data_IF_345003710513
#
_entry.id   IF_345003710513
#
_cell.length_a   1.000
_cell.length_b   1.000
_cell.length_c   1.000
_cell.angle_alpha   90.00
_cell.angle_beta   90.00
_cell.angle_gamma   90.00
#
_symmetry.space_group_name_H-M   'P 1'
#
loop_
_entity.id
_entity.type
_entity.pdbx_description
1 polymer ?
#
# COMPACT_ATOMS: atom_id res chain seq x y z
N UNK A 1 29.00 -64.16 -33.71
CA UNK A 1 27.89 -63.75 -32.71
C UNK A 1 28.61 -63.85 -31.11
N UNK A 2 28.73 -62.12 -30.77
CA UNK A 2 29.57 -61.65 -29.97
C UNK A 2 29.00 -60.12 -29.79
N UNK A 3 28.41 -60.16 -28.84
CA UNK A 3 27.21 -58.60 -28.82
C UNK A 3 28.41 -57.93 -27.60
N UNK A 4 28.87 -56.92 -28.23
CA UNK A 4 29.30 -55.73 -27.38
C UNK A 4 28.47 -54.54 -26.45
N UNK A 5 28.63 -55.11 -24.93
CA UNK A 5 28.24 -54.00 -24.02
C UNK A 5 28.16 -52.68 -24.15
N UNK A 6 27.51 -51.81 -24.35
CA UNK A 6 27.42 -50.19 -24.41
C UNK A 6 27.03 -50.25 -22.98
N UNK A 7 28.02 -49.71 -21.44
CA UNK A 7 28.02 -49.23 -20.63
C UNK A 7 27.65 -47.80 -20.77
N UNK A 8 26.15 -47.07 -20.20
CA UNK A 8 26.14 -45.68 -20.83
C UNK A 8 26.04 -45.06 -19.03
N UNK A 9 28.05 -44.49 -18.91
CA UNK A 9 28.28 -43.89 -18.33
C UNK A 9 27.59 -42.85 -18.20
N UNK A 10 26.69 -42.43 -17.46
CA UNK A 10 26.53 -41.15 -16.52
C UNK A 10 27.04 -39.72 -17.11
N UNK A 11 26.28 -39.01 -18.03
CA UNK A 11 26.15 -37.60 -18.06
C UNK A 11 25.53 -36.86 -16.92
N UNK A 12 26.49 -35.94 -16.52
CA UNK A 12 26.28 -34.86 -15.89
C UNK A 12 25.33 -34.11 -16.03
N UNK A 13 23.74 -34.24 -16.10
CA UNK A 13 23.04 -33.08 -15.46
C UNK A 13 23.73 -31.80 -14.94
N UNK A 14 24.75 -30.73 -15.75
CA UNK A 14 24.76 -29.79 -15.33
C UNK A 14 23.30 -28.74 -14.67
N UNK A 15 23.52 -28.79 -13.40
CA UNK A 15 22.55 -27.89 -12.23
C UNK A 15 21.93 -27.17 -13.31
N UNK A 16 21.04 -27.46 -13.72
CA UNK A 16 19.68 -26.50 -13.83
C UNK A 16 19.00 -26.50 -12.32
N UNK A 17 19.78 -25.33 -11.48
CA UNK A 17 19.12 -25.52 -10.17
C UNK A 17 17.86 -24.84 -10.55
N UNK A 18 17.32 -26.37 -9.62
CA UNK A 18 15.90 -26.37 -9.57
C UNK A 18 14.71 -25.06 -9.21
N UNK A 19 14.35 -25.33 -10.62
CA UNK A 19 13.10 -23.93 -10.10
C UNK A 19 12.28 -24.33 -9.11
N UNK A 20 12.63 -23.60 -8.02
CA UNK A 20 12.01 -23.87 -6.52
C UNK A 20 10.93 -23.54 -7.04
N UNK A 21 9.68 -24.17 -7.22
CA UNK A 21 8.10 -24.38 -7.32
C UNK A 21 7.65 -24.38 -6.39
N UNK A 22 8.35 -23.75 -5.08
CA UNK A 22 8.07 -23.61 -4.14
C UNK A 22 7.02 -22.36 -3.51
N UNK A 23 5.89 -22.26 -3.22
CA UNK A 23 5.02 -21.08 -2.92
C UNK A 23 5.37 -20.09 -2.02
N UNK A 24 6.34 -19.29 -2.30
CA UNK A 24 6.70 -18.19 -1.52
C UNK A 24 5.85 -17.09 -1.65
N UNK A 25 4.64 -17.04 -0.99
CA UNK A 25 3.96 -15.83 -1.12
C UNK A 25 4.90 -14.89 -0.39
N UNK A 26 4.78 -13.58 -1.15
CA UNK A 26 5.20 -12.62 -1.40
C UNK A 26 5.15 -12.31 0.04
N UNK A 27 6.14 -11.91 1.18
CA UNK A 27 6.30 -11.10 2.57
C UNK A 27 5.73 -9.39 2.56
N UNK A 28 4.39 -9.47 3.01
CA UNK A 28 3.41 -8.21 2.67
C UNK A 28 3.78 -7.18 3.59
N UNK A 29 4.83 -6.00 4.43
CA UNK A 29 4.72 -5.35 5.23
C UNK A 29 3.27 -4.29 5.14
N UNK A 30 2.64 -4.24 6.15
CA UNK A 30 2.13 -2.68 6.01
C UNK A 30 2.21 -1.43 7.23
N UNK A 31 2.12 -0.59 6.68
CA UNK A 31 2.32 0.46 7.55
C UNK A 31 1.38 1.70 7.34
N UNK A 32 1.05 2.43 8.04
CA UNK A 32 -0.21 3.24 8.59
C UNK A 32 -0.06 4.20 9.07
N UNK A 33 0.20 5.57 8.33
CA UNK A 33 0.48 6.97 9.23
C UNK A 33 -1.65 7.23 9.32
N UNK A 34 -1.82 6.96 10.66
CA UNK A 34 -3.22 7.59 10.99
C UNK A 34 -3.67 8.48 11.33
N UNK A 35 -2.80 9.86 10.52
CA UNK A 35 -3.75 10.97 10.34
C UNK A 35 -4.08 11.24 8.74
N UNK A 36 -3.55 9.81 7.71
CA UNK A 36 -3.94 9.86 6.61
C UNK A 36 -5.37 9.00 6.67
N UNK A 37 -5.95 9.05 7.76
CA UNK A 37 -7.27 8.81 7.64
C UNK A 37 -8.15 9.30 6.47
N UNK A 38 -9.19 8.04 6.14
CA UNK A 38 -10.53 8.96 4.99
C UNK A 38 -10.97 9.88 5.91
N UNK A 39 -10.63 11.25 5.83
CA UNK A 39 -11.49 12.71 6.50
C UNK A 39 -12.41 12.98 5.71
N UNK A 40 -13.63 12.54 6.24
CA UNK A 40 -14.62 13.30 5.95
C UNK A 40 -14.87 14.52 5.35
N UNK A 41 -14.12 15.20 4.49
CA UNK A 41 -14.58 16.16 3.34
C UNK A 41 -15.41 15.41 1.89
N UNK A 42 -14.47 14.48 1.39
CA UNK A 42 -14.87 14.04 0.04
C UNK A 42 -16.10 13.31 0.24
N UNK A 43 -16.10 12.44 1.27
CA UNK A 43 -16.47 11.08 1.10
C UNK A 43 -18.42 11.39 2.69
N UNK A 44 -19.01 12.36 2.38
CA UNK A 44 -20.05 12.89 3.33
C UNK A 44 -21.08 11.39 3.32
N UNK A 45 -21.45 10.76 2.50
CA UNK A 45 -22.02 9.65 2.74
C UNK A 45 -21.82 8.22 3.22
N UNK A 46 -20.41 8.23 3.01
CA UNK A 46 -19.85 6.53 3.02
C UNK A 46 -19.07 6.97 4.54
N UNK A 47 -18.33 7.82 4.94
CA UNK A 47 -17.72 7.97 6.12
C UNK A 47 -18.36 8.06 7.60
N UNK A 48 -19.56 8.52 7.57
CA UNK A 48 -20.06 8.42 8.53
C UNK A 48 -20.81 6.89 9.34
N UNK A 49 -20.56 5.97 8.64
CA UNK A 49 -20.98 4.22 9.07
C UNK A 49 -19.68 3.64 9.12
N UNK A 50 -18.43 3.71 8.80
CA UNK A 50 -17.61 3.10 9.53
C UNK A 50 -16.45 3.42 10.58
N UNK A 51 -16.21 1.87 11.49
CA UNK A 51 -15.80 2.37 12.70
C UNK A 51 -14.03 2.35 12.50
N UNK A 52 -13.03 2.98 12.74
CA UNK A 52 -12.12 2.41 12.55
C UNK A 52 -11.16 1.83 12.60
N UNK A 53 -11.67 0.57 13.25
CA UNK A 53 -11.76 -1.06 13.36
C UNK A 53 -12.03 -1.55 11.97
N UNK A 54 -13.12 -1.44 11.31
CA UNK A 54 -13.75 -1.52 10.17
C UNK A 54 -13.12 -1.50 8.99
N UNK A 55 -12.18 0.12 8.85
CA UNK A 55 -11.12 0.72 7.74
C UNK A 55 -9.88 0.02 8.25
N UNK A 56 -9.14 -0.02 9.36
CA UNK A 56 -8.50 -1.80 9.39
C UNK A 56 -8.29 -2.56 9.17
N UNK A 57 -9.44 -3.23 9.60
CA UNK A 57 -9.24 -4.66 9.26
C UNK A 57 -9.52 -4.46 7.57
N UNK A 58 -10.44 -3.94 7.05
CA UNK A 58 -10.26 -3.96 5.20
C UNK A 58 -8.95 -3.21 4.67
N UNK A 59 -8.01 -3.18 5.20
CA UNK A 59 -6.84 -2.41 5.26
C UNK A 59 -6.04 -3.66 4.88
N UNK A 60 -5.89 -4.37 6.14
CA UNK A 60 -5.52 -5.46 6.11
C UNK A 60 -5.69 -6.73 5.51
N UNK A 61 -6.82 -6.82 5.27
CA UNK A 61 -8.09 -7.55 4.01
C UNK A 61 -7.07 -7.15 2.57
N UNK A 62 -7.01 -6.31 1.99
CA UNK A 62 -7.12 -5.48 0.82
C UNK A 62 -5.28 -5.64 0.87
N UNK A 63 -4.59 -5.34 1.56
CA UNK A 63 -2.82 -5.72 1.80
C UNK A 63 -2.56 -7.13 1.81
N UNK A 64 -3.02 -7.82 2.21
CA UNK A 64 -3.15 -9.66 1.99
C UNK A 64 -3.33 -10.43 0.94
N UNK A 65 -4.06 -8.86 -0.03
CA UNK A 65 -4.58 -9.67 -1.62
C UNK A 65 -2.99 -9.34 -2.49
N UNK A 66 -1.65 -9.08 -1.60
CA UNK A 66 -0.42 -8.75 -2.20
C UNK A 66 0.58 -10.39 -2.20
N UNK A 67 0.09 -10.81 -0.89
CA UNK A 67 0.71 -11.74 -0.40
C UNK A 67 0.05 -11.69 1.41
N UNK A 68 1.58 -12.68 1.84
CA UNK A 68 1.10 -13.06 3.26
C UNK A 68 1.70 -12.06 4.25
N UNK A 69 0.93 -11.29 4.74
CA UNK A 69 0.97 -10.01 5.80
C UNK A 69 1.54 -10.61 7.11
N UNK A 70 3.19 -9.88 7.07
CA UNK A 70 3.69 -9.44 7.85
C UNK A 70 3.06 -9.17 9.47
N UNK A 71 2.96 -9.85 10.48
CA UNK A 71 2.70 -9.64 11.79
C UNK A 71 4.03 -9.07 12.61
N UNK A 72 3.34 -8.11 13.47
CA UNK A 72 2.55 -6.59 13.22
C UNK A 72 2.32 -5.82 12.86
N UNK A 73 1.47 -5.41 12.20
CA UNK A 73 1.74 -4.85 10.84
C UNK A 73 1.61 -3.03 11.67
N UNK A 74 2.34 -2.13 10.87
CA UNK A 74 2.69 -0.89 12.17
C UNK A 74 1.48 0.20 11.84
N UNK A 75 1.56 1.06 12.93
CA UNK A 75 0.61 2.56 12.64
C UNK A 75 1.47 3.74 13.55
N UNK A 76 1.82 4.32 12.68
CA UNK A 76 2.36 5.43 13.30
C UNK A 76 1.36 6.50 13.75
N UNK A 77 1.60 7.09 15.21
CA UNK A 77 0.62 7.78 15.61
C UNK A 77 1.70 9.07 15.45
N UNK A 78 1.46 9.96 14.65
CA UNK A 78 2.35 11.38 14.86
C UNK A 78 1.48 11.88 15.76
N UNK A 79 2.29 12.50 17.19
CA UNK A 79 2.46 13.30 18.07
C UNK A 79 2.50 14.43 17.69
N UNK A 80 1.83 15.47 16.45
CA UNK A 80 1.10 16.27 17.17
C UNK A 80 -0.60 15.57 16.62
N UNK A 81 -0.87 14.95 17.43
CA UNK A 81 -2.46 15.25 18.05
C UNK A 81 -1.68 16.47 18.72
N UNK A 82 -2.39 18.05 18.97
CA UNK A 82 -1.99 18.81 20.18
C UNK A 82 -2.80 18.39 21.31
N UNK A 83 -2.18 17.33 21.86
CA UNK A 83 -1.89 17.78 23.25
C UNK A 83 -1.66 19.26 23.20
N UNK A 84 -2.55 19.61 23.95
CA UNK A 84 -2.57 20.97 24.28
C UNK A 84 -2.52 22.26 23.35
N UNK A 85 -3.61 21.92 22.41
CA UNK A 85 -3.86 23.37 22.42
C UNK A 85 -4.29 23.87 24.08
N UNK A 86 -4.10 25.27 23.82
CA UNK A 86 -4.41 25.67 25.61
C UNK A 86 -5.21 25.76 26.14
N UNK A 87 -5.17 25.26 27.54
CA UNK A 87 -6.42 24.96 28.17
C UNK A 87 -7.20 26.38 28.23
N UNK A 88 -8.23 25.88 27.20
CA UNK A 88 -9.61 26.39 27.21
C UNK A 88 -9.68 27.11 29.31
N UNK A 89 -9.45 27.68 29.26
CA UNK A 89 -9.22 28.59 31.01
C UNK A 89 -10.79 28.90 30.67
N UNK A 90 -11.42 28.37 31.71
CA UNK A 90 -12.50 28.71 32.20
C UNK A 90 -13.15 29.88 31.87
N UNK A 91 -13.87 30.05 31.47
CA UNK A 91 -15.15 29.37 31.07
C UNK A 91 -14.76 28.87 29.42
N UNK A 92 -15.88 27.38 29.71
CA UNK A 92 -15.96 26.37 28.29
C UNK A 92 -17.10 27.21 27.37
N UNK A 93 -17.04 27.77 26.30
CA UNK A 93 -18.57 27.60 25.61
C UNK A 93 -18.66 26.75 24.92
N UNK A 94 -20.17 27.01 24.72
CA UNK A 94 -20.76 25.86 23.38
C UNK A 94 -20.74 26.40 22.54
N UNK A 95 -20.04 26.13 21.33
CA UNK A 95 -19.99 26.56 19.64
C UNK A 95 -21.57 27.04 19.38
N UNK A 96 -21.85 25.61 19.87
CA UNK A 96 -23.86 26.28 19.03
C UNK A 96 -24.94 27.04 19.73
N UNK A 97 -25.12 26.73 20.99
CA UNK A 97 -25.66 27.89 21.75
C UNK A 97 -24.81 29.29 22.62
N UNK A 98 -23.35 29.42 22.32
CA UNK A 98 -23.30 30.28 23.06
C UNK A 98 -22.51 29.81 24.56
N UNK A 99 -23.70 28.93 25.15
CA UNK A 99 -23.29 29.34 26.61
C UNK A 99 -21.92 28.96 27.35
N UNK A 100 -21.57 29.49 28.32
CA UNK A 100 -20.66 28.99 29.02
C UNK A 100 -20.79 27.96 30.41
N UNK A 101 -19.73 27.06 30.20
CA UNK A 101 -19.61 26.44 31.43
C UNK A 101 -18.44 26.27 32.06
N UNK A 102 -18.53 25.79 33.33
CA UNK A 102 -17.15 25.63 34.23
C UNK A 102 -16.08 25.52 33.97
N UNK A 103 -17.05 23.62 33.28
CA UNK A 103 -15.43 22.57 33.40
C UNK A 103 -16.30 21.90 31.87
N UNK A 104 -15.14 21.27 31.58
CA UNK A 104 -15.56 20.41 29.98
C UNK A 104 -16.32 19.60 30.40
N UNK A 105 -16.48 18.48 31.21
CA UNK A 105 -17.36 17.82 31.38
C UNK A 105 -19.03 17.85 31.42
N UNK A 106 -19.25 19.11 32.10
CA UNK A 106 -20.45 20.04 32.06
C UNK A 106 -20.90 20.71 30.49
N UNK A 107 -20.01 20.88 29.87
CA UNK A 107 -20.31 21.20 28.67
C UNK A 107 -20.39 20.14 27.57
N UNK A 108 -19.61 19.05 28.38
CA UNK A 108 -19.98 17.16 27.17
C UNK A 108 -21.59 17.45 27.46
N UNK A 109 -21.94 16.69 28.48
CA UNK A 109 -23.15 16.71 29.16
C UNK A 109 -24.04 17.36 29.07
N UNK A 110 -23.89 18.86 28.70
CA UNK A 110 -24.60 20.03 28.03
C UNK A 110 -24.96 19.42 26.62
N UNK A 111 -23.97 19.17 25.68
CA UNK A 111 -23.61 18.96 24.21
C UNK A 111 -24.71 17.42 24.39
N UNK A 112 -24.71 16.76 24.86
CA UNK A 112 -24.95 15.25 24.53
C UNK A 112 -26.61 15.26 24.66
N UNK A 113 -26.97 16.20 25.55
CA UNK A 113 -28.47 16.08 26.38
C UNK A 113 -28.86 16.89 25.45
N UNK A 114 -28.69 18.06 25.08
CA UNK A 114 -29.61 19.06 24.32
C UNK A 114 -29.45 18.77 22.70
N UNK A 115 -27.93 18.87 22.21
CA UNK A 115 -28.07 19.00 20.68
C UNK A 115 -27.47 17.91 20.41
N UNK A 116 -27.12 16.64 20.65
CA UNK A 116 -27.14 15.52 19.59
C UNK A 116 -28.77 15.29 19.81
N UNK A 117 -29.67 14.88 20.35
CA UNK A 117 -31.35 14.54 20.78
C UNK A 117 -31.63 15.51 18.98
N UNK A 118 -31.10 16.83 19.03
CA UNK A 118 -31.60 17.91 18.36
C UNK A 118 -31.24 17.70 17.04
N UNK A 119 -29.64 17.52 16.76
CA UNK A 119 -29.04 16.86 15.59
C UNK A 119 -30.30 15.60 14.98
N UNK A 120 -30.04 14.62 15.74
CA UNK A 120 -31.13 13.14 15.40
C UNK A 120 -32.03 14.02 15.25
N UNK A 121 -33.12 14.33 15.43
CA UNK A 121 -34.19 15.12 15.20
C UNK A 121 -34.12 15.45 14.24
N UNK A 122 -33.19 16.64 13.21
CA UNK A 122 -32.98 17.08 12.28
C UNK A 122 -32.56 16.25 11.41
N UNK A 123 -31.94 15.06 11.07
CA UNK A 123 -31.66 14.12 10.33
C UNK A 123 -33.03 12.98 10.20
N UNK A 124 -33.69 12.66 11.00
CA UNK A 124 -34.97 11.62 10.36
C UNK A 124 -35.91 12.75 9.58
N UNK A 125 -36.07 14.17 10.31
CA UNK A 125 -36.99 14.94 9.29
C UNK A 125 -36.21 15.07 7.64
N UNK A 126 -35.10 15.18 7.76
CA UNK A 126 -34.62 14.71 6.09
C UNK A 126 -34.99 13.31 6.10
N UNK A 127 -34.31 12.41 6.28
CA UNK A 127 -34.75 11.46 6.51
C UNK A 127 -36.04 10.89 5.79
N UNK A 128 -36.96 11.58 6.11
CA UNK A 128 -38.74 10.82 5.70
C UNK A 128 -39.43 11.79 4.59
N UNK A 129 -38.16 13.08 4.15
CA UNK A 129 -38.13 13.78 3.43
C UNK A 129 -38.06 13.28 2.12
N UNK A 130 -39.01 13.25 0.68
CA UNK A 130 -38.36 12.44 -0.68
C UNK A 130 -38.74 13.88 -1.21
N UNK A 131 -37.90 13.71 -2.42
CA UNK A 131 -37.84 14.69 -3.55
C UNK A 131 -37.58 15.94 -3.75
N UNK A 132 -38.95 16.81 -3.79
CA UNK A 132 -38.44 18.05 -3.86
C UNK A 132 -38.65 19.24 -2.77
N UNK A 133 -39.16 18.35 -1.48
CA UNK A 133 -39.41 18.63 -0.89
C UNK A 133 -37.93 18.75 0.25
N UNK A 134 -37.39 17.34 0.05
CA UNK A 134 -36.53 16.93 0.64
C UNK A 134 -35.21 18.04 -0.04
N UNK A 135 -34.83 18.30 -0.96
CA UNK A 135 -34.01 19.00 -1.57
C UNK A 135 -34.13 20.82 -0.93
N UNK A 136 -34.98 21.21 -0.53
CA UNK A 136 -35.60 22.63 -0.11
C UNK A 136 -35.32 22.26 1.36
N UNK A 137 -35.58 21.40 1.96
CA UNK A 137 -35.17 21.26 3.79
C UNK A 137 -33.77 20.66 3.81
N UNK A 138 -32.96 20.28 2.90
CA UNK A 138 -31.79 20.05 3.26
C UNK A 138 -30.55 21.22 3.09
N UNK A 139 -31.19 21.77 2.48
CA UNK A 139 -30.93 23.48 2.09
C UNK A 139 -30.99 24.37 3.14
N UNK A 140 -32.52 24.45 3.86
CA UNK A 140 -32.47 24.96 5.31
C UNK A 140 -31.51 24.54 6.16
N UNK A 141 -31.09 22.92 6.06
CA UNK A 141 -30.51 22.76 7.21
C UNK A 141 -29.37 22.11 7.14
N UNK A 142 -29.09 22.48 6.00
CA UNK A 142 -27.10 22.34 5.66
C UNK A 142 -25.97 22.91 6.90
N UNK A 143 -26.48 24.28 6.92
CA UNK A 143 -25.37 25.05 7.98
C UNK A 143 -25.68 24.87 9.54
N UNK A 144 -26.57 24.06 9.77
CA UNK A 144 -27.08 23.49 11.31
C UNK A 144 -26.55 22.36 11.26
N UNK A 145 -26.49 21.46 10.61
CA UNK A 145 -25.94 20.53 10.73
C UNK A 145 -23.91 20.15 10.38
N UNK A 146 -23.87 20.99 9.15
CA UNK A 146 -22.18 21.56 9.25
C UNK A 146 -22.01 22.48 10.78
N UNK A 147 -22.24 22.70 11.18
CA UNK A 147 -22.29 23.92 12.69
C UNK A 147 -22.33 22.94 14.31
N UNK A 148 -22.90 21.55 13.73
CA UNK A 148 -23.23 20.51 14.61
C UNK A 148 -22.07 19.56 14.16
N UNK A 149 -21.40 19.33 13.17
CA UNK A 149 -20.16 18.51 13.09
C UNK A 149 -19.04 18.70 13.47
N UNK A 150 -19.17 20.27 13.34
CA UNK A 150 -18.00 20.81 13.13
C UNK A 150 -17.83 21.22 15.22
N UNK A 151 -18.36 21.59 15.69
CA UNK A 151 -18.42 21.26 17.36
C UNK A 151 -18.78 20.06 17.99
N UNK A 152 -19.16 19.08 17.18
CA UNK A 152 -18.97 17.84 17.58
C UNK A 152 -17.18 17.22 17.45
N UNK A 153 -16.76 17.74 16.39
CA UNK A 153 -15.42 17.60 16.35
C UNK A 153 -14.28 18.21 17.28
N UNK A 154 -14.83 19.18 17.64
CA UNK A 154 -13.85 20.23 18.21
C UNK A 154 -13.72 19.82 19.82
N UNK A 155 -15.42 19.17 20.46
CA UNK A 155 -15.53 18.84 21.61
C UNK A 155 -15.23 17.03 22.03
N UNK A 156 -15.70 16.46 21.00
CA UNK A 156 -15.02 15.12 20.70
C UNK A 156 -13.99 14.45 20.24
N UNK A 157 -13.76 15.12 19.21
CA UNK A 157 -12.59 14.94 18.47
C UNK A 157 -11.49 14.76 18.75
N UNK A 158 -11.23 14.91 20.30
CA UNK A 158 -10.21 14.59 21.32
C UNK A 158 -10.25 13.66 21.76
N UNK A 159 -9.38 12.19 21.69
CA UNK A 159 -9.07 11.33 22.73
C UNK A 159 -10.76 10.32 22.72
N UNK A 160 -10.69 9.30 22.73
CA UNK A 160 -9.57 8.34 23.92
C UNK A 160 -9.94 6.69 22.87
N UNK A 161 -10.32 6.39 21.64
CA UNK A 161 -10.41 5.23 21.94
C UNK A 161 -9.69 4.30 20.28
N UNK A 162 -9.76 5.22 19.77
CA UNK A 162 -9.33 4.88 18.62
C UNK A 162 -7.43 3.83 18.45
N UNK A 163 -6.74 3.83 19.21
CA UNK A 163 -5.69 3.03 19.59
C UNK A 163 -6.25 1.79 19.77
N UNK A 164 -7.25 1.48 20.60
CA UNK A 164 -7.81 0.32 21.06
C UNK A 164 -8.31 -0.68 19.60
N UNK A 165 -9.56 0.55 18.95
CA UNK A 165 -9.66 -0.25 18.04
C UNK A 165 -8.70 -0.84 16.63
N UNK A 166 -7.65 0.33 16.54
CA UNK A 166 -6.84 0.13 15.69
C UNK A 166 -5.94 -1.11 16.32
N UNK A 167 -5.19 -1.12 17.22
CA UNK A 167 -4.33 -2.58 18.01
C UNK A 167 -5.85 -3.62 17.81
N UNK A 168 -6.78 -3.78 18.14
CA UNK A 168 -7.58 -4.89 17.63
C UNK A 168 -8.18 -5.36 16.43
N UNK A 169 -7.95 -4.61 15.34
CA UNK A 169 -7.53 -4.98 14.24
C UNK A 169 -6.08 -5.80 14.05
N UNK A 170 -5.34 -5.67 15.06
CA UNK A 170 -3.73 -6.57 14.68
C UNK A 170 -2.72 -5.49 14.40
N UNK A 171 -2.99 -4.17 14.74
CA UNK A 171 -1.64 -3.09 14.37
C UNK A 171 -1.14 -2.58 15.68
N UNK A 172 0.44 -3.10 15.63
CA UNK A 172 1.06 -2.12 16.36
C UNK A 172 1.09 -0.81 16.52
N UNK A 173 1.11 0.46 17.63
CA UNK A 173 0.78 1.28 17.53
C UNK A 173 2.41 1.81 17.63
N UNK A 174 2.77 2.97 16.89
CA UNK A 174 4.48 3.24 17.36
C UNK A 174 4.08 4.70 17.40
N UNK A 175 4.23 4.94 18.54
CA UNK A 175 4.23 6.58 19.26
C UNK A 175 5.46 7.29 19.33
N UNK A 176 5.72 8.71 19.19
CA UNK A 176 6.28 9.69 19.45
C UNK A 176 7.91 9.28 18.58
N UNK A 177 8.02 8.66 17.51
CA UNK A 177 9.56 8.35 16.73
C UNK A 177 9.11 8.72 15.31
N UNK A 178 10.46 8.48 14.60
CA UNK A 178 10.27 9.68 13.14
C UNK A 178 9.65 8.32 12.60
N UNK A 179 8.98 8.37 12.10
CA UNK A 179 7.86 7.17 11.00
C UNK A 179 8.68 6.38 10.17
N UNK A 180 9.64 7.48 9.52
CA UNK A 180 10.57 7.12 8.21
C UNK A 180 11.68 5.86 9.11
N UNK A 181 12.22 6.71 10.12
CA UNK A 181 13.77 5.65 10.77
C UNK A 181 13.00 4.30 10.74
N UNK A 182 11.38 4.41 11.55
CA UNK A 182 11.11 3.19 11.94
C UNK A 182 11.02 2.16 10.90
N UNK A 183 10.21 2.63 10.07
CA UNK A 183 9.98 1.95 8.75
C UNK A 183 11.47 1.58 7.78
N UNK A 184 12.12 2.20 7.81
CA UNK A 184 13.38 1.67 7.43
C UNK A 184 14.37 0.59 8.21
N UNK A 185 14.38 0.94 9.57
CA UNK A 185 14.79 -0.15 10.10
C UNK A 185 13.92 -1.56 9.90
N UNK A 186 12.61 -1.50 9.42
CA UNK A 186 11.80 -2.51 9.80
C UNK A 186 12.10 -3.87 8.18
N UNK A 187 12.15 -2.81 7.25
CA UNK A 187 12.76 -2.78 5.86
C UNK A 187 14.04 -3.53 5.88
N UNK A 188 14.79 -3.04 6.97
CA UNK A 188 15.97 -3.39 6.94
C UNK A 188 16.50 -5.27 7.21
N UNK A 189 15.45 -4.94 9.01
CA UNK A 189 15.60 -6.11 9.65
C UNK A 189 14.68 -7.30 9.19
N UNK A 190 13.59 -7.02 8.25
CA UNK A 190 12.68 -7.78 8.03
C UNK A 190 12.81 -8.48 6.02
N UNK A 191 12.60 -9.82 5.90
CA UNK A 191 12.46 -10.26 4.69
C UNK A 191 11.17 -9.49 4.11
N UNK A 192 11.11 -8.38 3.41
CA UNK A 192 9.49 -7.82 3.19
C UNK A 192 10.10 -8.18 1.50
N UNK A 193 9.38 -8.63 0.63
CA UNK A 193 9.20 -8.33 -0.65
C UNK A 193 8.21 -7.23 -1.50
N UNK A 194 7.42 -7.11 -0.39
CA UNK A 194 6.18 -5.81 -0.60
C UNK A 194 6.00 -5.25 0.58
N UNK A 195 6.19 -3.92 0.49
CA UNK A 195 5.63 -3.25 1.21
C UNK A 195 4.33 -1.97 0.76
N UNK A 196 3.03 -2.02 1.88
CA UNK A 196 1.65 -0.99 1.73
C UNK A 196 2.19 0.12 2.90
N UNK A 197 2.17 1.38 1.95
CA UNK A 197 2.09 2.36 3.03
C UNK A 197 1.30 3.32 2.24
N UNK A 198 0.52 3.89 3.99
CA UNK A 198 -0.87 4.51 3.80
C UNK A 198 -0.49 5.95 4.44
N UNK A 199 -0.17 6.75 3.56
CA UNK A 199 0.42 8.28 3.61
C UNK A 199 -0.11 8.90 2.13
N UNK A 200 -0.08 10.17 3.24
CA UNK A 200 -0.43 11.44 2.08
C UNK A 200 0.87 12.23 2.27
N UNK A 201 2.11 12.33 3.37
CA UNK A 201 3.08 12.72 3.50
C UNK A 201 4.09 12.34 2.45
N UNK A 202 4.85 13.76 1.71
CA UNK A 202 5.53 13.23 0.79
C UNK A 202 7.30 12.79 1.37
N UNK A 203 7.63 13.23 2.54
CA UNK A 203 8.63 12.85 3.04
C UNK A 203 9.05 11.31 2.99
N UNK A 204 7.72 10.60 3.00
CA UNK A 204 8.14 8.76 2.29
C UNK A 204 8.67 8.90 0.83
N UNK A 205 8.65 9.53 0.20
CA UNK A 205 9.00 9.54 -1.20
C UNK A 205 10.73 8.90 -0.83
N UNK A 206 11.51 9.46 0.29
CA UNK A 206 13.14 9.15 0.42
C UNK A 206 13.13 7.60 0.48
N UNK A 207 12.28 7.11 1.38
CA UNK A 207 11.81 5.59 2.04
C UNK A 207 11.50 4.84 0.92
N UNK A 208 10.78 5.59 0.02
CA UNK A 208 9.67 4.60 -1.77
C UNK A 208 11.15 4.15 -2.41
N UNK A 209 12.18 5.23 -2.89
CA UNK A 209 13.69 5.38 -3.42
C UNK A 209 14.17 4.07 -3.10
N UNK A 210 14.15 4.30 -1.68
CA UNK A 210 15.24 2.70 -0.47
C UNK A 210 14.73 1.63 -1.23
N UNK A 211 13.62 1.58 -0.79
CA UNK A 211 12.88 0.24 -0.91
C UNK A 211 13.37 0.15 -2.53
N UNK A 212 13.00 0.80 -3.42
CA UNK A 212 13.41 0.15 -4.61
C UNK A 212 14.49 0.12 -5.01
N UNK A 213 15.88 0.55 -4.27
CA UNK A 213 17.17 0.29 -4.05
C UNK A 213 17.15 -1.21 -3.41
N UNK A 214 16.55 -1.33 -2.85
CA UNK A 214 16.44 -2.60 -1.75
C UNK A 214 15.39 -4.26 -2.86
N UNK A 215 14.84 -3.51 -4.29
CA UNK A 215 14.33 -4.30 -4.75
C UNK A 215 13.13 -4.43 -3.79
N UNK A 216 12.07 -3.72 -2.94
CA UNK A 216 10.93 -4.18 -2.10
C UNK A 216 9.78 -3.03 -3.07
N UNK A 217 9.10 -4.32 -3.45
CA UNK A 217 7.93 -3.52 -4.15
C UNK A 217 7.19 -2.60 -3.05
N UNK A 218 6.72 -1.22 -3.75
CA UNK A 218 5.63 -0.49 -2.86
C UNK A 218 4.66 0.04 -3.39
N UNK A 219 3.15 -0.38 -2.65
CA UNK A 219 2.28 0.17 -2.84
C UNK A 219 1.78 0.83 -1.88
N UNK A 220 1.09 2.70 -2.77
CA UNK A 220 0.93 3.60 -1.82
C UNK A 220 -0.94 4.22 -1.59
N UNK A 221 -1.04 4.02 -0.71
CA UNK A 221 -2.68 4.28 -0.37
C UNK A 221 -2.49 5.81 0.11
N UNK A 222 -3.11 6.75 -0.53
CA UNK A 222 -3.57 8.15 -0.31
C UNK A 222 -4.45 9.12 -1.08
N UNK A 223 -4.93 10.03 -1.01
CA UNK A 223 -5.41 11.10 -1.63
C UNK A 223 -4.98 11.87 -2.34
N UNK A 224 -4.10 11.60 -3.61
CA UNK A 224 -4.32 13.04 -4.13
C UNK A 224 -4.85 13.65 -4.83
N UNK A 225 -4.78 14.91 -4.82
CA UNK A 225 -5.73 15.67 -5.76
C UNK A 225 -4.95 16.16 -7.12
N UNK A 226 -5.23 15.21 -8.08
CA UNK A 226 -4.56 15.06 -9.15
C UNK A 226 -3.33 14.68 -9.84
N UNK A 227 -3.32 13.76 -10.47
CA UNK A 227 -2.34 12.70 -11.50
C UNK A 227 -0.94 13.33 -11.06
N UNK A 228 -0.47 14.02 -10.80
CA UNK A 228 0.93 14.37 -11.16
C UNK A 228 1.62 15.39 -9.57
N UNK A 229 0.90 15.17 -8.54
CA UNK A 229 1.15 15.55 -7.25
C UNK A 229 1.05 14.84 -6.13
N UNK A 230 1.79 14.02 -5.85
CA UNK A 230 1.54 12.81 -4.71
C UNK A 230 2.70 12.25 -4.80
N UNK A 231 2.52 11.66 -3.54
CA UNK A 231 3.58 10.09 -3.41
C UNK A 231 3.21 8.83 -3.99
N UNK A 232 2.48 9.04 -4.74
CA UNK A 232 1.63 7.41 -5.33
C UNK A 232 2.71 7.59 -6.44
N UNK A 233 3.21 8.86 -7.47
CA UNK A 233 4.25 8.43 -8.40
C UNK A 233 5.45 7.65 -8.13
N UNK A 234 5.63 7.71 -7.39
CA UNK A 234 7.18 7.49 -6.52
C UNK A 234 6.96 5.54 -6.17
N UNK A 235 5.76 5.32 -6.22
CA UNK A 235 5.48 3.85 -5.58
C UNK A 235 5.41 2.96 -7.52
N UNK A 236 5.47 1.93 -7.03
CA UNK A 236 5.27 0.88 -7.77
C UNK A 236 3.36 0.79 -8.38
N UNK A 237 2.58 0.96 -7.50
CA UNK A 237 1.27 1.03 -7.36
C UNK A 237 0.79 2.12 -6.72
N UNK A 238 -0.52 2.52 -6.91
CA UNK A 238 -0.57 3.78 -5.92
C UNK A 238 -2.55 3.72 -5.77
N UNK A 239 -3.94 3.19 -4.54
CA UNK A 239 -4.56 3.64 -4.47
C UNK A 239 -4.75 4.71 -3.30
N UNK A 240 -6.35 5.12 -4.30
CA UNK A 240 -6.82 6.16 -2.98
C UNK A 240 -7.67 5.52 -2.22
N UNK A 241 -8.44 5.50 -1.44
CA UNK A 241 -9.40 5.86 -0.01
C UNK A 241 -10.51 5.12 -0.45
N UNK A 242 -10.48 5.78 -1.77
CA UNK A 242 -12.16 5.37 -2.49
C UNK A 242 -12.00 4.20 -2.87
N UNK A 243 -11.09 3.76 -3.75
CA UNK A 243 -10.61 2.05 -4.68
C UNK A 243 -10.69 1.05 -3.53
N UNK A 244 -10.12 1.06 -1.87
CA UNK A 244 -9.67 0.50 -1.00
C UNK A 244 -10.94 0.26 -0.18
N UNK A 245 -11.96 1.20 -0.15
CA UNK A 245 -13.08 0.60 0.85
C UNK A 245 -14.18 0.33 -0.34
N UNK A 246 -13.93 0.41 -1.99
CA UNK A 246 -14.68 -0.30 -3.00
C UNK A 246 -14.74 -1.67 -3.15
N UNK A 247 -13.09 -2.24 -2.62
CA UNK A 247 -12.62 -3.45 -2.27
C UNK A 247 -11.37 -3.67 -3.93
N UNK A 248 -11.53 -2.77 -4.59
CA UNK A 248 -10.29 -2.21 -6.03
C UNK A 248 -8.96 -3.31 -5.65
N UNK A 249 -8.47 -2.63 -4.43
CA UNK A 249 -7.41 -3.18 -4.05
C UNK A 249 -7.36 -4.12 -4.22
N UNK A 250 -8.37 -5.23 -3.34
CA UNK A 250 -8.35 -6.36 -3.26
C UNK A 250 -8.05 -7.23 -4.36
N UNK A 251 -9.15 -6.96 -5.27
CA UNK A 251 -9.43 -7.31 -6.88
C UNK A 251 -8.43 -7.38 -7.93
N UNK A 252 -7.53 -6.06 -7.54
CA UNK A 252 -6.28 -5.66 -8.41
C UNK A 252 -5.01 -6.39 -7.88
N UNK A 253 -4.73 -6.31 -6.76
CA UNK A 253 -3.67 -6.79 -5.92
C UNK A 253 -3.13 -8.16 -6.35
N UNK A 254 -3.62 -8.99 -7.30
CA UNK A 254 -3.45 -10.62 -7.69
C UNK A 254 -2.38 -10.46 -8.81
N UNK A 255 -3.62 -9.39 -9.70
CA UNK A 255 -3.03 -9.53 -11.14
C UNK A 255 -1.60 -8.54 -11.09
N UNK A 256 -1.33 -7.22 -10.03
CA UNK A 256 -0.26 -6.87 -9.98
C UNK A 256 0.92 -7.83 -9.50
N UNK A 257 0.80 -8.40 -8.81
CA UNK A 257 1.63 -9.37 -8.67
C UNK A 257 2.12 -10.60 -9.44
N UNK A 258 1.38 -10.66 -10.14
CA UNK A 258 1.72 -11.45 -11.43
C UNK A 258 2.02 -10.76 -12.35
N UNK A 259 1.63 -9.80 -12.73
CA UNK A 259 3.08 -8.61 -13.52
C UNK A 259 3.99 -8.47 -12.61
N UNK A 260 4.59 -8.58 -11.71
CA UNK A 260 5.74 -8.38 -11.22
C UNK A 260 6.48 -9.29 -10.94
N UNK A 261 5.72 -10.57 -11.12
CA UNK A 261 6.69 -11.49 -11.10
C UNK A 261 7.52 -12.39 -12.69
N UNK A 262 6.48 -11.95 -13.20
CA UNK A 262 6.30 -11.81 -14.86
C UNK A 262 7.47 -11.27 -15.58
N UNK A 263 7.35 -9.70 -14.87
CA UNK A 263 8.82 -9.15 -15.00
C UNK A 263 9.92 -9.34 -14.75
N UNK A 264 9.79 -9.86 -13.20
CA UNK A 264 11.01 -10.42 -12.65
C UNK A 264 11.74 -11.78 -13.36
N UNK A 265 10.79 -12.39 -13.91
CA UNK A 265 11.28 -13.94 -14.71
C UNK A 265 12.09 -12.99 -16.05
N UNK A 266 11.12 -12.17 -16.73
CA UNK A 266 11.71 -11.82 -17.93
C UNK A 266 13.06 -11.21 -17.50
N UNK A 267 13.40 -10.09 -16.53
CA UNK A 267 14.79 -9.43 -16.48
C UNK A 267 15.70 -10.78 -16.23
N UNK A 268 15.83 -11.97 -15.38
CA UNK A 268 16.20 -13.11 -15.35
C UNK A 268 16.42 -13.99 -16.86
N UNK A 269 15.70 -13.97 -17.76
CA UNK A 269 15.78 -14.38 -19.10
C UNK A 269 16.33 -14.00 -20.01
N UNK A 270 16.43 -12.25 -19.75
CA UNK A 270 16.96 -11.64 -20.46
C UNK A 270 18.53 -12.11 -21.05
N UNK A 271 18.97 -12.55 -21.88
CA UNK A 271 20.33 -13.20 -21.92
C UNK A 271 20.96 -11.61 -22.40
N UNK A 272 22.18 -11.86 -21.56
CA UNK A 272 23.54 -10.48 -21.84
C UNK A 272 24.45 -11.01 -22.42
N UNK A 273 24.47 -10.90 -23.35
CA UNK A 273 26.09 -11.31 -24.20
C UNK A 273 27.10 -11.13 -22.85
N UNK A 274 28.51 -11.82 -22.51
CA UNK A 274 29.29 -11.78 -21.62
C UNK A 274 30.73 -12.02 -22.88
N UNK A 275 31.14 -10.88 -22.98
CA UNK A 275 32.25 -10.95 -24.15
C UNK A 275 33.47 -11.33 -23.49
N UNK A 276 33.47 -11.96 -22.31
CA UNK A 276 34.83 -12.61 -21.31
C UNK A 276 34.63 -14.28 -21.80
N UNK A 277 33.33 -14.66 -21.89
CA UNK A 277 33.34 -15.97 -22.00
C UNK A 277 33.90 -16.59 -23.12
N UNK A 278 34.27 -16.03 -24.69
CA UNK A 278 34.44 -16.12 -26.00
C UNK A 278 36.11 -16.35 -25.71
N UNK A 279 36.97 -15.32 -24.33
CA UNK A 279 38.68 -15.56 -24.12
C UNK A 279 38.63 -17.24 -23.92
N UNK A 280 37.82 -18.12 -23.38
CA UNK A 280 37.86 -19.13 -22.56
C UNK A 280 38.34 -20.17 -22.92
N UNK A 281 37.86 -20.59 -24.44
CA UNK A 281 38.60 -21.88 -25.24
C UNK A 281 39.16 -21.33 -26.47
N UNK A 282 40.88 -22.12 -26.01
CA UNK A 282 41.45 -22.75 -27.20
C UNK A 282 42.52 -22.63 -26.69
N UNK A 283 42.79 -24.09 -25.44
CA UNK A 283 44.13 -24.43 -25.19
C UNK A 283 43.92 -26.24 -25.60
N UNK A 284 43.29 -26.43 -26.65
CA UNK A 284 43.98 -27.60 -26.92
C UNK A 284 44.41 -27.61 -28.44
N UNK A 285 46.12 -27.76 -27.73
CA UNK A 285 46.93 -28.29 -28.79
C UNK A 285 47.05 -29.72 -29.92
N UNK A 286 46.34 -29.32 -31.09
CA UNK A 286 46.43 -30.39 -31.84
C UNK A 286 47.34 -30.38 -33.10
N UNK A 287 48.19 -31.28 -33.54
CA UNK A 287 49.57 -31.21 -34.18
C UNK A 287 49.49 -30.52 -35.39
N UNK A 288 50.65 -30.04 -35.88
CA UNK A 288 50.36 -29.84 -37.58
C UNK A 288 49.76 -30.70 -38.80
N UNK A 289 49.16 -29.63 -39.49
CA UNK A 289 48.60 -29.98 -40.75
C UNK A 289 47.62 -28.65 -41.29
N UNK A 290 48.48 -28.39 -42.45
CA UNK A 290 47.62 -27.05 -42.64
C UNK A 290 46.63 -27.38 -44.10
N UNK A 291 45.56 -26.77 -42.96
CA UNK A 291 44.37 -26.78 -44.41
C UNK A 291 43.94 -25.42 -43.42
N UNK A 292 43.18 -25.09 -44.52
CA UNK A 292 42.75 -23.18 -44.60
C UNK A 292 41.19 -23.48 -44.12
N UNK A 293 41.07 -22.83 -43.11
CA UNK A 293 39.22 -23.20 -42.42
C UNK A 293 38.49 -21.89 -43.70
N UNK A 294 37.71 -22.13 -43.95
CA UNK A 294 36.46 -21.68 -44.73
C UNK A 294 35.63 -21.72 -43.65
N UNK A 295 35.17 -20.09 -43.49
CA UNK A 295 34.33 -20.26 -41.99
C UNK A 295 32.78 -20.86 -42.12
N UNK A 296 32.21 -21.12 -41.90
CA UNK A 296 30.90 -22.04 -41.61
C UNK A 296 29.73 -21.31 -42.25
N UNK A 297 29.79 -19.81 -42.38
CA UNK A 297 28.78 -19.07 -43.33
C UNK A 297 28.75 -19.29 -44.50
N UNK A 298 29.93 -19.63 -45.57
CA UNK A 298 30.15 -19.76 -46.90
C UNK A 298 29.35 -21.14 -47.43
N UNK A 299 28.09 -20.99 -48.30
CA UNK A 299 27.15 -21.93 -48.92
C UNK A 299 28.30 -21.77 -50.20
N UNK A 300 28.70 -22.90 -50.48
CA UNK A 300 29.31 -23.50 -52.14
C UNK A 300 28.23 -23.16 -52.78
N UNK A 301 27.98 -21.90 -53.77
CA UNK A 301 26.92 -22.24 -54.64
C UNK A 301 27.33 -22.63 -55.87
N UNK A 302 27.11 -24.15 -56.17
CA UNK A 302 27.47 -24.94 -57.21
C UNK A 302 25.94 -25.11 -57.99
N UNK A 303 26.26 -24.29 -58.88
CA UNK A 303 25.63 -24.25 -60.47
C UNK A 303 25.77 -24.76 -61.24
N UNK A 304 25.78 -26.38 -61.11
CA UNK A 304 26.03 -27.26 -62.23
C UNK A 304 25.60 -26.83 -63.04
N UNK A 305 25.15 -26.37 -64.35
CA UNK A 305 25.12 -26.23 -65.77
C UNK A 305 24.77 -28.01 -66.13
N UNK A 306 23.35 -27.87 -66.19
CA UNK A 306 23.17 -29.36 -66.92
C UNK A 306 22.74 -28.71 -68.96
N UNK A 307 23.78 -29.32 -69.40
CA UNK A 307 23.65 -29.18 -70.85
C UNK A 307 22.10 -29.08 -71.79
#
# INVERSE_FOLDING_TARGET
MKKPHYSLHSLNLLSLKTFSTSPSFSSVALFWDLNSKPTTSSYRHLSLSLSLYDVAVRLRLAAASFGHLLSPSLAFASFHLPSRSPPLLPPFPCRLCGRTFPSSQILIHHFTSVHSPEHERRLRRLESATGRRWSILSGQLSLNLSRYEKAHRELFGRCENSTGEVQRAGFKILEGGDKIMHLCDELANRRVDCAVIVSDDLDFVTVLKEMRQKNVKSVVIGESKGDNYGIKRHANVGFCWREVLAGKMKEEGPKVVSQWRERELLERLEWRYDPSQDDAEEGLTWGTGEEKHKPWWKLDNNNQSCS
#
